data_IF_813012348815
#
_entry.id   IF_813012348815
#
_cell.length_a   1.000
_cell.length_b   1.000
_cell.length_c   1.000
_cell.angle_alpha   90.00
_cell.angle_beta   90.00
_cell.angle_gamma   90.00
#
_symmetry.space_group_name_H-M   'P 1'
#
loop_
_entity.id
_entity.type
_entity.pdbx_description
1 polymer ?
#
# COMPACT_ATOMS: atom_id res chain seq x y z
N UNK A 1 14.10 -4.10 -4.69
CA UNK A 1 12.50 -4.09 -5.25
C UNK A 1 12.01 -5.25 -4.30
N UNK A 2 10.95 -5.31 -3.57
CA UNK A 2 10.21 -6.45 -2.46
C UNK A 2 9.38 -6.96 -3.45
N UNK A 3 9.28 -8.23 -2.77
CA UNK A 3 7.67 -9.04 -3.82
C UNK A 3 7.02 -8.64 -2.88
N UNK A 4 5.60 -9.20 -3.15
CA UNK A 4 4.15 -8.93 -2.12
C UNK A 4 4.62 -9.75 -0.51
N UNK A 5 4.91 -10.89 -0.43
CA UNK A 5 5.85 -11.81 0.73
C UNK A 5 6.89 -10.67 1.60
N UNK A 6 7.74 -10.21 0.85
CA UNK A 6 8.32 -9.17 2.09
C UNK A 6 7.82 -8.18 2.28
N UNK A 7 6.96 -7.36 1.37
CA UNK A 7 6.30 -6.12 2.36
C UNK A 7 5.01 -6.78 3.10
N UNK A 8 4.41 -7.90 2.95
CA UNK A 8 3.28 -8.59 3.69
C UNK A 8 4.38 -8.68 5.52
N UNK A 9 5.64 -9.51 5.36
CA UNK A 9 6.37 -9.83 6.23
C UNK A 9 6.51 -7.75 6.85
N UNK A 10 7.27 -7.47 6.32
CA UNK A 10 7.81 -6.20 6.75
C UNK A 10 6.58 -5.12 7.50
N UNK A 11 5.49 -5.20 7.17
CA UNK A 11 4.19 -4.40 7.46
C UNK A 11 3.66 -5.35 8.51
N UNK A 12 3.95 -6.25 8.95
CA UNK A 12 3.20 -7.38 9.42
C UNK A 12 1.82 -7.41 9.42
N UNK A 13 1.72 -7.56 7.96
CA UNK A 13 0.27 -7.74 7.62
C UNK A 13 0.32 -9.11 6.67
N UNK A 14 -1.27 -9.72 6.74
CA UNK A 14 -0.87 -10.81 5.92
C UNK A 14 -1.24 -10.61 4.20
N UNK A 15 -0.71 -11.19 3.12
CA UNK A 15 -0.15 -10.95 1.84
C UNK A 15 -1.62 -10.49 1.05
N UNK A 16 -3.18 -10.76 1.14
CA UNK A 16 -4.09 -10.82 1.01
C UNK A 16 -4.28 -9.31 1.11
N UNK A 17 -4.17 -8.94 2.04
CA UNK A 17 -3.95 -7.14 2.59
C UNK A 17 -3.66 -6.43 1.78
N UNK A 18 -1.64 -6.60 1.62
CA UNK A 18 -0.94 -5.56 0.48
C UNK A 18 -1.56 -6.16 -0.64
N UNK A 19 -2.07 -6.97 -1.46
CA UNK A 19 -3.29 -7.37 -2.51
C UNK A 19 -4.54 -6.03 -2.29
N UNK A 20 -5.04 -5.75 -1.39
CA UNK A 20 -5.99 -4.64 -1.41
C UNK A 20 -5.24 -3.36 -1.18
N UNK A 21 -4.38 -3.04 -0.47
CA UNK A 21 -4.10 -1.49 -0.42
C UNK A 21 -3.07 -1.67 -1.96
N UNK A 22 -2.97 -2.03 -2.30
CA UNK A 22 -2.62 -2.10 -4.22
C UNK A 22 -3.76 -1.57 -4.72
N UNK A 23 -4.80 -2.80 -4.49
CA UNK A 23 -6.01 -2.75 -5.39
C UNK A 23 -6.32 -1.08 -5.43
N UNK A 24 -6.93 -1.02 -4.05
CA UNK A 24 -7.03 0.63 -3.84
C UNK A 24 -6.55 1.48 -4.58
N UNK A 25 -5.11 1.01 -4.57
CA UNK A 25 -3.62 2.42 -5.35
C UNK A 25 -2.86 3.12 -4.34
N UNK A 26 -2.92 2.36 -2.62
CA UNK A 26 -2.20 2.82 -1.58
C UNK A 26 -0.84 2.36 -1.74
N UNK A 27 -0.10 1.19 -2.22
CA UNK A 27 0.63 1.03 -2.91
C UNK A 27 0.64 0.81 -3.97
N UNK A 28 1.57 1.26 -4.51
CA UNK A 28 1.90 1.74 -6.06
C UNK A 28 3.02 0.15 -6.39
N UNK A 29 2.24 -0.61 -7.49
CA UNK A 29 2.96 -1.60 -7.26
C UNK A 29 3.55 -1.71 -9.20
N UNK A 30 4.76 -2.26 -9.31
CA UNK A 30 5.70 -2.37 -10.77
C UNK A 30 4.42 -4.11 -11.06
N UNK A 31 3.98 -4.56 -12.07
CA UNK A 31 3.64 -5.74 -12.51
C UNK A 31 4.78 -6.14 -13.03
N UNK A 32 5.45 -7.15 -12.44
CA UNK A 32 6.70 -7.86 -13.14
C UNK A 32 5.76 -8.96 -13.70
N UNK A 33 5.52 -9.59 -14.66
CA UNK A 33 4.83 -10.70 -15.62
C UNK A 33 3.46 -11.42 -14.79
N UNK A 34 3.78 -12.28 -13.86
CA UNK A 34 2.78 -12.92 -12.99
C UNK A 34 3.10 -12.07 -11.22
N UNK A 35 4.48 -11.36 -11.20
CA UNK A 35 3.88 -11.13 -9.81
C UNK A 35 4.06 -9.96 -9.77
N UNK A 36 3.97 -8.66 -8.88
CA UNK A 36 3.96 -7.72 -8.09
C UNK A 36 5.39 -7.12 -7.62
N UNK A 37 6.19 -6.08 -7.70
CA UNK A 37 7.04 -5.78 -7.13
C UNK A 37 6.89 -4.10 -6.79
N UNK A 38 7.55 -4.09 -5.43
CA UNK A 38 7.36 -2.61 -4.99
C UNK A 38 8.99 -1.86 -4.56
N UNK A 39 9.18 -0.82 -4.91
CA UNK A 39 10.31 -0.19 -4.24
C UNK A 39 10.30 0.12 -3.28
N UNK A 40 11.32 0.63 -2.24
CA UNK A 40 11.52 0.38 -0.98
C UNK A 40 11.24 1.96 -0.66
N UNK A 41 10.75 2.72 -1.62
CA UNK A 41 10.55 4.53 -1.75
C UNK A 41 8.88 4.25 -1.20
N UNK A 42 8.51 3.18 -2.21
CA UNK A 42 6.49 3.83 -1.53
C UNK A 42 6.44 2.98 -0.56
N UNK A 43 6.78 1.89 0.39
CA UNK A 43 6.97 1.62 1.51
C UNK A 43 7.27 2.85 2.42
N UNK A 44 8.24 3.94 1.84
CA UNK A 44 8.64 4.68 2.62
C UNK A 44 7.20 6.24 3.03
N UNK A 45 7.10 6.03 1.50
CA UNK A 45 5.80 7.30 1.41
C UNK A 45 4.43 6.63 1.82
N UNK A 46 3.65 5.49 1.88
CA UNK A 46 3.27 4.64 2.49
C UNK A 46 3.09 5.49 3.89
N UNK A 47 4.26 4.79 4.81
CA UNK A 47 4.75 4.49 6.18
C UNK A 47 4.23 6.41 6.65
N UNK A 48 4.69 7.08 5.59
CA UNK A 48 4.77 8.75 5.85
C UNK A 48 3.23 9.00 5.99
N UNK A 49 2.72 8.73 4.60
CA UNK A 49 1.15 9.32 3.97
C UNK A 49 0.31 8.83 4.98
N UNK A 50 0.25 7.53 5.12
CA UNK A 50 -0.94 7.18 5.79
C UNK A 50 -0.79 6.86 6.80
N UNK A 51 0.61 7.62 8.05
CA UNK A 51 0.25 7.88 9.22
C UNK A 51 -0.39 8.56 10.04
N UNK A 52 -1.27 7.72 10.57
CA UNK A 52 -2.76 7.82 11.56
C UNK A 52 -3.68 7.54 10.56
N UNK A 53 -3.45 6.84 9.62
CA UNK A 53 -4.99 6.49 8.77
C UNK A 53 -4.70 5.01 9.33
N UNK A 54 -6.53 4.84 8.84
CA UNK A 54 -6.87 3.58 9.09
C UNK A 54 -6.95 2.78 7.80
N UNK A 55 -6.05 1.79 7.63
CA UNK A 55 -6.12 1.24 6.25
C UNK A 55 -6.38 -0.71 6.65
N UNK A 56 -6.91 -0.69 7.36
CA UNK A 56 -7.35 -2.35 7.50
C UNK A 56 -8.45 -3.07 6.71
N UNK A 57 -9.42 -2.58 6.19
CA UNK A 57 -10.31 -2.91 5.34
C UNK A 57 -10.30 -2.34 4.32
N UNK A 58 -11.02 -2.61 3.01
CA UNK A 58 -11.25 -1.71 1.90
C UNK A 58 -11.92 -0.26 1.96
N UNK A 59 -12.63 -0.35 2.36
CA UNK A 59 -13.77 0.88 3.03
C UNK A 59 -12.34 2.44 3.38
N UNK A 60 -12.15 1.53 4.27
CA UNK A 60 -11.29 2.66 5.61
C UNK A 60 -10.01 3.12 4.37
N UNK A 61 -9.60 1.82 4.39
CA UNK A 61 -8.09 2.28 3.15
C UNK A 61 -8.76 3.24 1.64
N UNK A 62 -10.00 2.99 1.04
CA UNK A 62 -10.40 3.69 0.00
C UNK A 62 -10.79 5.45 0.78
N UNK A 63 -11.36 5.45 1.96
CA UNK A 63 -11.67 6.91 2.65
C UNK A 63 -10.48 7.81 2.63
N UNK A 64 -8.91 6.78 3.89
CA UNK A 64 -8.02 7.41 3.69
C UNK A 64 -7.08 7.28 2.57
N UNK A 65 -7.04 6.74 1.52
CA UNK A 65 -6.94 7.29 0.16
C UNK A 65 -7.49 8.63 -0.17
N UNK A 66 -8.12 8.73 -0.44
CA UNK A 66 -8.97 9.68 -0.79
C UNK A 66 -8.49 11.39 0.09
N UNK A 67 -8.86 10.67 1.39
CA UNK A 67 -7.90 12.07 2.05
C UNK A 67 -6.55 12.64 2.07
N UNK A 68 -5.39 11.43 1.86
CA UNK A 68 -3.86 11.58 1.41
C UNK A 68 -3.68 12.47 0.19
N UNK A 69 -4.73 12.06 -1.04
CA UNK A 69 -4.67 12.97 -2.21
C UNK A 69 -5.23 13.88 -2.17
N UNK A 70 -6.24 14.40 -1.41
CA UNK A 70 -6.58 15.64 -1.46
C UNK A 70 -6.01 16.30 -0.59
N UNK A 71 -5.12 16.27 0.23
CA UNK A 71 -4.69 17.05 0.76
C UNK A 71 -3.07 17.46 -0.10
N UNK A 72 -2.75 16.63 -1.35
CA UNK A 72 -1.78 16.95 -2.45
C UNK A 72 -1.73 17.34 -3.45
N UNK A 73 -3.39 18.22 -3.35
CA UNK A 73 -3.84 19.51 -4.35
C UNK A 73 -3.50 20.91 -3.57
#
# INVERSE_FOLDING_TARGET
>A
MLTQDDVASLLNIHRTQVSMLRQVGILKAIKTDRNYMFSQETIKDFQHDYAGYDVSNAENARQSYLAVNANHE
#
